data_IF_857996930469
#
_entry.id   IF_857996930469
#
_cell.length_a   1.000
_cell.length_b   1.000
_cell.length_c   1.000
_cell.angle_alpha   90.00
_cell.angle_beta   90.00
_cell.angle_gamma   90.00
#
_symmetry.space_group_name_H-M   'P 1'
#
loop_
_entity.id
_entity.type
_entity.pdbx_description
1 polymer ?
#
# COMPACT_ATOMS: atom_id res chain seq x y z
N UNK A 1 38.76 -56.97 -33.17
CA UNK A 1 38.04 -56.66 -32.06
C UNK A 1 37.83 -55.03 -31.69
N UNK A 2 37.04 -53.76 -32.20
CA UNK A 2 37.41 -52.84 -32.40
C UNK A 2 36.03 -51.96 -32.89
N UNK A 3 35.61 -51.56 -31.21
CA UNK A 3 34.13 -51.38 -31.15
C UNK A 3 34.07 -49.36 -31.14
N UNK A 4 33.74 -49.59 -32.81
CA UNK A 4 32.80 -48.18 -33.24
C UNK A 4 32.11 -48.12 -32.76
N UNK A 5 31.90 -47.01 -31.69
CA UNK A 5 30.62 -46.60 -30.48
C UNK A 5 30.09 -45.00 -31.18
N UNK A 6 29.82 -44.71 -32.04
CA UNK A 6 28.38 -43.98 -32.67
C UNK A 6 28.85 -42.43 -31.69
N UNK A 7 30.01 -41.64 -32.18
CA UNK A 7 29.62 -40.28 -31.93
C UNK A 7 28.22 -39.08 -32.10
N UNK A 8 27.21 -39.16 -32.71
CA UNK A 8 26.13 -39.19 -33.08
C UNK A 8 24.95 -38.70 -32.04
N UNK A 9 25.09 -38.98 -31.10
CA UNK A 9 23.85 -39.04 -29.94
C UNK A 9 23.70 -37.58 -28.72
N UNK A 10 25.12 -36.33 -28.80
CA UNK A 10 25.08 -35.71 -28.08
C UNK A 10 24.76 -34.38 -28.63
N UNK A 11 24.65 -34.38 -30.08
CA UNK A 11 23.97 -32.82 -30.58
C UNK A 11 22.72 -33.09 -30.45
N UNK A 12 21.79 -33.62 -29.72
CA UNK A 12 20.01 -33.58 -29.87
C UNK A 12 19.97 -33.39 -28.17
N UNK A 13 20.45 -32.03 -27.52
CA UNK A 13 19.90 -31.46 -26.42
C UNK A 13 20.34 -29.85 -26.30
N UNK A 14 20.18 -29.25 -27.37
CA UNK A 14 20.38 -27.84 -27.36
C UNK A 14 19.11 -27.38 -26.26
N UNK A 15 19.69 -27.31 -25.61
CA UNK A 15 18.00 -26.45 -24.14
C UNK A 15 17.49 -25.56 -24.60
N UNK A 16 16.28 -26.04 -24.38
CA UNK A 16 15.53 -25.33 -25.21
C UNK A 16 15.35 -23.75 -25.10
N UNK A 17 15.57 -22.79 -25.35
CA UNK A 17 15.40 -21.32 -25.42
C UNK A 17 14.20 -21.12 -25.49
N UNK A 18 13.21 -21.37 -25.40
CA UNK A 18 11.55 -21.61 -25.20
C UNK A 18 10.88 -22.34 -23.65
N UNK A 19 11.03 -21.57 -22.99
CA UNK A 19 9.97 -20.03 -23.02
C UNK A 19 10.04 -19.45 -21.57
N UNK A 20 11.25 -18.68 -21.52
CA UNK A 20 10.78 -17.82 -20.28
C UNK A 20 9.39 -16.37 -20.79
N UNK A 21 8.61 -16.98 -21.13
CA UNK A 21 6.88 -16.60 -21.01
C UNK A 21 6.25 -16.04 -19.79
N UNK A 22 6.70 -15.41 -18.88
CA UNK A 22 5.64 -15.44 -17.68
C UNK A 22 4.06 -15.79 -17.86
N UNK A 23 3.49 -16.61 -17.54
CA UNK A 23 2.33 -17.30 -17.23
C UNK A 23 1.48 -15.49 -17.95
N UNK A 24 0.62 -15.84 -18.70
CA UNK A 24 -0.24 -14.66 -19.61
C UNK A 24 -1.31 -14.05 -18.32
N UNK A 25 -1.42 -14.68 -17.56
CA UNK A 25 -2.23 -13.68 -15.74
C UNK A 25 -1.05 -12.79 -15.53
N UNK A 26 -0.44 -13.64 -15.28
CA UNK A 26 1.36 -12.19 -14.67
C UNK A 26 1.23 -11.09 -15.45
N UNK A 27 1.64 -11.71 -16.52
CA UNK A 27 1.71 -9.82 -17.96
C UNK A 27 0.26 -9.18 -17.24
N UNK A 28 -0.66 -9.64 -17.83
CA UNK A 28 -1.93 -9.46 -17.35
C UNK A 28 -2.14 -8.25 -16.16
N UNK A 29 -1.96 -9.18 -15.07
CA UNK A 29 -1.89 -8.45 -14.07
C UNK A 29 -0.94 -7.12 -13.43
N UNK A 30 0.11 -7.05 -14.31
CA UNK A 30 1.30 -6.11 -14.33
C UNK A 30 0.71 -5.07 -14.95
N UNK A 31 -0.01 -5.23 -16.37
CA UNK A 31 -0.40 -4.18 -17.22
C UNK A 31 -1.89 -3.33 -16.54
N UNK A 32 -2.23 -4.60 -15.60
CA UNK A 32 -3.35 -3.57 -15.28
C UNK A 32 -3.15 -2.78 -14.33
N UNK A 33 -1.96 -3.32 -13.44
CA UNK A 33 -1.43 -2.35 -12.07
C UNK A 33 -0.65 -1.22 -12.65
N UNK A 34 -0.11 -1.45 -13.86
CA UNK A 34 0.85 0.18 -14.58
C UNK A 34 -0.53 0.82 -15.33
N UNK A 35 -1.50 0.29 -15.91
CA UNK A 35 -2.90 1.36 -16.38
C UNK A 35 -3.41 1.58 -15.39
N UNK A 36 -3.38 1.32 -14.63
CA UNK A 36 -4.67 2.01 -13.25
C UNK A 36 -4.02 2.96 -12.35
N UNK A 37 -2.40 2.44 -11.83
CA UNK A 37 -1.44 3.81 -11.33
C UNK A 37 -1.46 4.95 -12.07
N UNK A 38 -0.79 4.30 -14.03
CA UNK A 38 -1.17 5.88 -14.66
C UNK A 38 -2.04 6.58 -14.55
N UNK A 39 -3.79 5.83 -14.92
CA UNK A 39 -4.84 5.99 -14.79
C UNK A 39 -4.80 7.30 -13.58
N UNK A 40 -4.74 6.82 -12.39
CA UNK A 40 -4.44 7.28 -10.88
C UNK A 40 -4.01 8.66 -10.84
N UNK A 41 -2.73 8.52 -11.56
CA UNK A 41 -1.67 9.74 -11.69
C UNK A 41 -1.88 10.51 -12.95
N UNK A 42 -2.85 10.29 -13.68
CA UNK A 42 -3.50 11.12 -14.79
C UNK A 42 -4.13 11.78 -14.41
N UNK A 43 -5.42 11.26 -13.70
CA UNK A 43 -6.23 11.87 -13.18
C UNK A 43 -6.33 12.88 -12.34
N UNK A 44 -5.02 12.81 -11.27
CA UNK A 44 -4.60 13.77 -10.19
C UNK A 44 -3.37 14.80 -11.00
N UNK A 45 -3.13 14.51 -11.82
CA UNK A 45 -2.19 15.72 -12.91
C UNK A 45 -3.18 16.22 -13.40
N UNK A 46 -4.31 15.54 -13.95
CA UNK A 46 -4.98 16.63 -14.81
C UNK A 46 -6.11 17.93 -13.63
N UNK A 47 -6.33 17.06 -12.48
CA UNK A 47 -6.90 18.15 -10.79
C UNK A 47 -6.48 19.20 -11.10
N UNK A 48 -4.97 18.65 -10.54
CA UNK A 48 -4.21 19.66 -10.57
C UNK A 48 -3.90 20.85 -11.33
N UNK A 49 -3.99 20.56 -12.75
CA UNK A 49 -3.95 21.36 -13.86
C UNK A 49 -5.50 21.98 -14.02
N UNK A 50 -6.38 21.73 -14.27
CA UNK A 50 -7.33 22.11 -14.10
C UNK A 50 -8.46 22.93 -13.38
N UNK A 51 -7.79 22.39 -12.24
CA UNK A 51 -8.19 23.33 -10.90
C UNK A 51 -7.51 23.52 -10.27
N UNK A 52 -6.39 24.19 -10.08
CA UNK A 52 -5.02 24.76 -9.45
C UNK A 52 -4.83 24.85 -7.75
N UNK A 53 -6.86 24.10 -6.74
CA UNK A 53 -6.68 24.55 -5.51
C UNK A 53 -5.56 23.95 -4.70
N UNK A 54 -5.32 24.83 -3.56
CA UNK A 54 -4.14 23.89 -2.81
C UNK A 54 -4.45 22.39 -2.22
N UNK A 55 -6.36 22.22 -1.92
CA UNK A 55 -6.42 20.92 -1.88
C UNK A 55 -5.71 19.87 -3.27
N UNK A 56 -6.12 20.40 -3.96
CA UNK A 56 -5.90 19.81 -5.40
C UNK A 56 -4.26 19.46 -5.69
N UNK A 57 -3.70 20.67 -5.26
CA UNK A 57 -1.82 20.45 -5.20
C UNK A 57 -1.34 19.87 -4.23
N UNK A 58 -2.16 19.44 -3.13
CA UNK A 58 -1.39 19.12 -1.91
C UNK A 58 -1.63 17.81 -2.09
N UNK A 59 -2.78 17.22 -2.57
CA UNK A 59 -3.21 15.95 -3.35
C UNK A 59 -2.17 15.06 -4.02
N UNK A 60 -2.07 16.14 -5.53
CA UNK A 60 -0.73 15.96 -6.07
C UNK A 60 0.48 15.52 -5.73
N UNK A 61 1.30 17.02 -4.61
CA UNK A 61 2.27 16.66 -4.31
C UNK A 61 2.82 15.45 -3.03
N UNK A 62 1.49 14.97 -2.59
CA UNK A 62 1.51 14.46 -1.18
C UNK A 62 1.64 12.45 -1.91
N UNK A 63 0.75 12.58 -3.14
CA UNK A 63 0.69 10.81 -3.55
C UNK A 63 1.98 10.69 -4.60
N UNK A 64 2.57 11.79 -5.04
CA UNK A 64 3.63 11.65 -5.78
C UNK A 64 5.00 11.46 -5.54
N UNK A 65 5.14 12.57 -4.20
CA UNK A 65 6.21 12.02 -3.15
C UNK A 65 6.36 11.02 -2.67
N UNK A 66 5.30 10.31 -2.05
CA UNK A 66 4.59 9.18 -1.58
C UNK A 66 5.50 8.09 -2.53
N UNK A 67 5.02 8.19 -3.78
CA UNK A 67 5.28 6.87 -4.75
C UNK A 67 6.87 7.15 -5.21
N UNK A 68 7.78 8.82 -5.12
CA UNK A 68 8.83 8.83 -5.57
C UNK A 68 9.56 8.31 -4.07
N UNK A 69 8.94 7.97 -3.05
CA UNK A 69 9.79 7.71 -1.59
C UNK A 69 9.70 6.16 -1.69
N UNK A 70 8.83 5.43 -1.95
CA UNK A 70 9.23 4.30 -2.44
C UNK A 70 9.84 3.56 -3.68
N UNK A 71 10.47 4.63 -4.33
CA UNK A 71 11.43 4.12 -5.79
C UNK A 71 12.70 4.68 -5.09
N UNK A 72 12.83 5.54 -3.71
CA UNK A 72 14.33 5.91 -3.17
C UNK A 72 14.21 4.73 -2.48
N UNK A 73 13.03 4.09 -1.92
CA UNK A 73 13.61 2.65 -0.51
C UNK A 73 13.62 1.61 -1.69
N UNK A 74 13.40 1.61 -2.49
CA UNK A 74 13.68 0.43 -3.36
C UNK A 74 15.25 0.57 -4.30
N UNK A 75 15.79 1.42 -4.42
CA UNK A 75 17.18 1.70 -5.57
C UNK A 75 18.03 1.80 -4.27
N UNK A 76 17.44 2.11 -2.79
CA UNK A 76 18.49 2.32 -1.74
C UNK A 76 18.64 1.07 -1.02
N UNK A 77 17.81 -0.21 -1.20
CA UNK A 77 17.76 -1.16 -0.82
C UNK A 77 18.89 -2.47 -0.63
N UNK A 78 19.44 -2.05 -0.87
CA UNK A 78 20.96 -2.81 -1.03
C UNK A 78 21.81 -2.06 0.04
N UNK A 79 21.41 -0.96 0.63
CA UNK A 79 22.17 -0.63 1.51
C UNK A 79 21.57 -0.93 3.21
N UNK A 80 20.44 -1.04 3.20
CA UNK A 80 19.43 -0.80 4.81
C UNK A 80 19.16 -2.36 4.59
N UNK A 81 19.05 -3.22 3.57
CA UNK A 81 17.91 -4.73 3.55
C UNK A 81 19.29 -5.65 3.90
N UNK A 82 20.23 -5.72 4.01
CA UNK A 82 21.38 -6.59 4.76
C UNK A 82 21.28 -6.12 6.43
N UNK A 83 21.38 -5.11 6.84
CA UNK A 83 21.18 -4.39 8.23
C UNK A 83 20.19 -5.41 8.75
N UNK A 84 18.89 -4.91 8.08
CA UNK A 84 17.87 -5.18 8.90
C UNK A 84 17.34 -6.84 8.61
N UNK A 85 17.40 -6.95 7.20
CA UNK A 85 17.74 -8.68 7.48
C UNK A 85 18.26 -9.51 8.87
N UNK A 86 18.87 -8.98 9.59
CA UNK A 86 19.21 -9.94 10.90
C UNK A 86 18.02 -9.76 11.24
N UNK A 87 17.54 -9.39 11.94
CA UNK A 87 15.76 -9.74 12.64
C UNK A 87 14.62 -9.36 11.44
N UNK A 88 14.70 -10.00 10.78
CA UNK A 88 13.68 -9.79 9.43
C UNK A 88 12.20 -9.60 9.78
N UNK A 89 11.56 -10.42 10.86
CA UNK A 89 10.13 -10.38 10.89
C UNK A 89 10.09 -8.48 11.30
N UNK A 90 10.83 -8.89 12.94
CA UNK A 90 10.41 -7.40 13.88
C UNK A 90 10.73 -5.95 13.12
N UNK A 91 12.13 -6.22 12.27
CA UNK A 91 12.30 -4.85 11.37
C UNK A 91 11.40 -4.97 10.13
N UNK A 92 10.65 -6.13 9.33
CA UNK A 92 9.58 -5.44 8.44
C UNK A 92 8.22 -4.79 9.46
N UNK A 93 7.94 -5.25 10.26
CA UNK A 93 6.72 -4.72 11.12
C UNK A 93 7.19 -2.97 11.32
N UNK A 94 7.96 -2.88 11.74
CA UNK A 94 9.15 -2.00 12.23
C UNK A 94 9.10 -0.61 11.20
N UNK A 95 9.58 -1.48 10.19
CA UNK A 95 9.61 -0.18 8.88
C UNK A 95 8.20 -0.19 8.21
N UNK A 96 7.51 -0.87 8.24
CA UNK A 96 6.37 -0.68 7.56
C UNK A 96 5.93 0.55 8.65
N UNK A 97 5.70 0.42 9.55
CA UNK A 97 4.93 1.28 10.94
C UNK A 97 5.92 2.97 10.84
N UNK A 98 7.12 2.52 10.59
CA UNK A 98 8.18 3.81 10.34
C UNK A 98 7.63 4.43 9.20
N UNK A 99 7.52 3.48 7.94
CA UNK A 99 7.46 4.19 6.71
C UNK A 99 5.69 5.05 6.55
N UNK A 100 4.84 4.43 7.47
CA UNK A 100 3.43 5.14 7.63
C UNK A 100 3.47 5.96 8.19
N UNK A 101 4.54 6.58 9.13
CA UNK A 101 4.39 7.95 10.26
C UNK A 101 5.34 8.83 9.04
N UNK A 102 6.11 8.65 7.99
CA UNK A 102 6.73 9.26 7.03
C UNK A 102 5.70 9.70 5.78
N UNK A 103 5.05 9.04 5.43
CA UNK A 103 4.04 9.10 4.40
C UNK A 103 2.90 9.85 5.34
N UNK A 104 2.48 9.76 6.25
CA UNK A 104 1.62 10.95 7.12
C UNK A 104 2.41 12.16 6.84
N UNK A 105 3.79 12.13 7.28
CA UNK A 105 4.53 13.48 7.57
C UNK A 105 4.68 14.19 6.20
N UNK A 106 4.47 13.13 4.88
CA UNK A 106 4.31 13.71 3.60
C UNK A 106 3.45 14.89 3.26
N UNK A 107 2.34 14.11 3.99
CA UNK A 107 1.18 13.97 3.51
C UNK A 107 0.62 16.44 4.44
N UNK A 108 1.08 15.35 5.43
CA UNK A 108 0.74 17.01 6.69
C UNK A 108 1.48 18.02 6.08
N UNK A 109 2.78 17.93 5.40
CA UNK A 109 4.05 18.77 5.40
C UNK A 109 3.28 19.42 3.67
N UNK A 110 2.52 18.92 3.13
CA UNK A 110 2.38 19.39 1.72
C UNK A 110 0.74 19.95 1.87
N UNK A 111 0.35 19.67 3.01
CA UNK A 111 -0.72 20.02 3.36
C UNK A 111 -0.98 21.42 3.99
N UNK A 112 -0.04 21.56 4.57
CA UNK A 112 0.85 23.08 5.37
C UNK A 112 1.65 23.79 4.25
N UNK A 113 2.59 23.48 3.35
CA UNK A 113 3.52 24.15 2.45
C UNK A 113 2.18 24.89 1.68
N UNK A 114 0.89 24.45 1.19
CA UNK A 114 -0.46 24.57 0.39
C UNK A 114 -1.02 25.32 0.49
N UNK A 115 -1.05 25.54 1.69
CA UNK A 115 -2.56 25.94 2.54
C UNK A 115 -3.49 25.47 2.63
N UNK A 116 -3.73 23.74 2.35
CA UNK A 116 -4.90 22.96 1.97
C UNK A 116 -5.17 22.25 3.60
N UNK A 117 -6.63 22.28 3.46
CA UNK A 117 -7.16 21.58 4.77
C UNK A 117 -7.74 20.08 4.23
N UNK A 118 -7.69 19.24 5.34
CA UNK A 118 -8.62 17.79 4.79
C UNK A 118 -7.64 17.15 4.15
N UNK A 119 -6.24 16.96 4.08
CA UNK A 119 -5.73 16.22 3.24
C UNK A 119 -4.98 15.35 4.19
N UNK A 120 -4.11 15.63 5.65
CA UNK A 120 -3.53 14.87 6.84
C UNK A 120 -5.19 14.91 6.96
N UNK A 121 -5.24 13.75 8.82
CA UNK A 121 -6.61 13.66 9.45
C UNK A 121 -6.60 14.81 10.60
N UNK A 122 -5.31 15.55 11.01
CA UNK A 122 -5.80 17.13 11.73
C UNK A 122 -4.08 17.93 10.96
N UNK A 123 -4.26 18.97 11.45
CA UNK A 123 -3.42 20.13 10.71
C UNK A 123 -2.27 20.21 12.11
N UNK A 124 -2.50 19.75 13.21
CA UNK A 124 -1.34 18.81 14.19
C UNK A 124 -0.80 17.97 13.67
N UNK A 125 0.34 17.50 13.48
CA UNK A 125 0.99 16.37 13.69
C UNK A 125 1.17 15.21 13.85
N UNK A 126 1.08 15.80 15.63
CA UNK A 126 0.81 14.27 16.67
C UNK A 126 -0.36 14.06 16.53
N UNK A 127 -1.47 15.17 16.40
CA UNK A 127 -2.98 14.68 16.65
C UNK A 127 -3.05 13.60 15.26
N UNK A 128 -2.20 13.96 13.87
CA UNK A 128 -2.79 13.46 13.59
C UNK A 128 -2.04 12.24 13.25
N UNK A 129 -0.85 11.89 13.57
CA UNK A 129 -0.25 10.20 14.01
C UNK A 129 -1.03 9.61 15.23
N UNK A 130 -1.38 10.10 16.01
CA UNK A 130 -2.52 9.62 16.63
C UNK A 130 -3.87 9.14 16.24
N UNK A 131 -4.20 9.73 15.39
CA UNK A 131 -5.21 9.29 14.73
C UNK A 131 -4.87 8.20 13.78
N UNK A 132 -4.01 8.59 12.74
CA UNK A 132 -3.20 7.63 11.64
C UNK A 132 -2.92 5.88 12.64
N UNK A 133 -2.09 6.52 13.07
CA UNK A 133 -0.89 5.35 13.37
C UNK A 133 -1.50 3.68 14.55
N UNK A 134 -2.61 4.10 15.13
CA UNK A 134 -3.86 2.92 15.65
C UNK A 134 -4.03 1.93 14.45
N UNK A 135 -4.34 2.59 13.34
CA UNK A 135 -4.82 1.52 12.32
C UNK A 135 -3.51 0.60 11.65
N UNK A 136 -2.30 1.88 11.65
CA UNK A 136 -0.85 1.12 10.48
C UNK A 136 -0.90 0.05 11.10
N UNK A 137 -0.21 -0.03 12.39
CA UNK A 137 0.51 -0.69 13.18
C UNK A 137 -0.14 -2.01 13.42
N UNK A 138 -1.50 -2.42 13.81
CA UNK A 138 -2.21 -3.71 13.98
C UNK A 138 -1.94 -4.51 12.39
N UNK A 139 -2.55 -3.58 11.31
CA UNK A 139 -2.52 -3.75 9.86
C UNK A 139 -1.74 -4.19 9.31
N UNK A 140 -0.15 -3.33 9.51
CA UNK A 140 1.08 -3.81 9.14
C UNK A 140 1.98 -4.69 9.51
N UNK A 141 1.37 -5.44 11.09
CA UNK A 141 1.79 -6.36 11.88
C UNK A 141 1.20 -7.49 11.29
N UNK A 142 -0.34 -8.18 11.25
CA UNK A 142 -1.05 -8.56 10.46
C UNK A 142 -0.54 -9.27 9.11
N UNK A 143 -0.45 -7.91 8.37
CA UNK A 143 0.13 -8.17 6.80
C UNK A 143 1.80 -8.74 6.96
N UNK A 144 2.58 -8.75 7.36
CA UNK A 144 3.76 -9.00 7.62
C UNK A 144 3.49 -10.91 7.78
N UNK A 145 2.83 -10.53 9.29
CA UNK A 145 2.56 -12.38 9.52
C UNK A 145 2.03 -12.91 7.83
N UNK A 146 0.83 -12.47 7.46
CA UNK A 146 -0.06 -13.27 6.60
C UNK A 146 1.36 -13.27 5.01
N UNK A 147 2.33 -11.89 4.98
CA UNK A 147 2.91 -12.03 4.20
C UNK A 147 3.95 -13.13 4.16
N UNK A 148 4.23 -13.09 5.35
CA UNK A 148 5.26 -14.59 5.84
C UNK A 148 4.88 -15.99 5.14
N UNK A 149 3.51 -16.20 5.58
CA UNK A 149 2.67 -17.45 5.05
C UNK A 149 2.51 -17.65 3.77
N UNK A 150 1.80 -16.48 2.71
CA UNK A 150 1.43 -16.04 1.47
C UNK A 150 3.16 -15.85 0.40
N UNK A 151 3.95 -15.61 1.18
CA UNK A 151 4.79 -15.29 -0.07
C UNK A 151 4.08 -14.32 -1.27
N UNK A 152 2.86 -13.28 -0.91
CA UNK A 152 2.68 -12.80 -2.09
C UNK A 152 3.68 -11.55 -3.03
N UNK A 153 3.31 -11.63 -4.89
CA UNK A 153 4.25 -11.08 -5.45
C UNK A 153 3.87 -9.68 -4.96
N UNK A 154 4.98 -8.65 -5.63
CA UNK A 154 5.16 -7.52 -5.47
C UNK A 154 3.79 -6.70 -6.05
N UNK A 155 3.55 -7.08 -6.72
CA UNK A 155 1.94 -6.64 -7.48
C UNK A 155 1.00 -6.87 -7.04
N UNK A 156 0.79 -7.56 -6.50
CA UNK A 156 -0.02 -8.52 -5.20
C UNK A 156 -0.33 -7.65 -3.88
N UNK A 157 1.09 -7.51 -3.51
CA UNK A 157 1.43 -6.60 -2.56
C UNK A 157 0.74 -4.91 -2.85
N UNK A 158 1.04 -4.42 -4.10
CA UNK A 158 0.68 -3.04 -4.23
C UNK A 158 -0.78 -3.01 -4.16
N UNK A 159 -1.31 -3.88 -4.63
CA UNK A 159 -3.05 -4.42 -4.85
C UNK A 159 -3.81 -4.42 -3.16
N UNK A 160 -2.90 -5.25 -2.57
CA UNK A 160 -2.94 -4.71 -1.02
C UNK A 160 -2.95 -3.49 -0.62
N UNK A 161 -1.46 -3.12 -0.42
CA UNK A 161 -1.97 -1.82 -0.56
C UNK A 161 -2.96 -0.66 -0.63
N UNK A 162 -2.94 -0.40 -2.05
CA UNK A 162 -4.89 0.35 -2.93
C UNK A 162 -5.83 -0.32 -1.52
N UNK A 163 -6.27 -1.84 -1.48
CA UNK A 163 -6.91 -2.39 -0.63
C UNK A 163 -7.32 -1.70 0.92
N UNK A 164 -6.41 -1.66 1.05
CA UNK A 164 -5.82 -1.46 3.04
C UNK A 164 -6.18 0.14 3.00
N UNK A 165 -5.49 0.89 2.33
CA UNK A 165 -6.24 2.21 2.45
C UNK A 165 -7.39 2.68 1.73
N UNK A 166 -8.12 1.82 1.10
CA UNK A 166 -9.25 2.02 0.66
C UNK A 166 -10.24 1.58 1.75
N UNK A 167 -9.66 0.98 2.74
CA UNK A 167 -10.47 0.47 4.38
C UNK A 167 -9.97 1.69 5.08
N UNK A 168 -8.92 2.04 5.34
CA UNK A 168 -8.41 3.67 6.16
C UNK A 168 -9.67 4.49 5.62
N UNK A 169 -9.05 5.26 4.77
CA UNK A 169 -9.47 6.47 4.50
C UNK A 169 -10.66 6.46 3.19
N UNK A 170 -10.97 5.59 2.39
CA UNK A 170 -11.54 5.63 1.34
C UNK A 170 -13.29 5.15 2.51
N UNK A 171 -13.10 4.19 3.29
CA UNK A 171 -14.04 3.48 4.55
C UNK A 171 -14.88 4.36 5.51
N UNK A 172 -13.50 4.76 6.47
CA UNK A 172 -13.77 4.89 7.87
C UNK A 172 -14.01 6.78 8.18
N UNK A 173 -13.05 7.20 7.50
CA UNK A 173 -13.24 8.45 7.28
C UNK A 173 -14.85 9.29 6.91
N UNK A 174 -15.34 8.97 5.79
CA UNK A 174 -16.65 9.41 5.68
C UNK A 174 -17.30 8.89 6.00
N UNK A 175 -17.12 7.17 7.14
CA UNK A 175 -18.38 6.70 7.69
C UNK A 175 -18.34 7.78 8.67
N UNK A 176 -17.16 8.13 9.58
CA UNK A 176 -17.54 9.06 10.59
C UNK A 176 -18.03 10.58 10.38
N UNK A 177 -17.92 10.93 8.87
CA UNK A 177 -17.89 12.56 9.12
C UNK A 177 -20.19 11.77 8.67
N UNK A 178 -20.34 10.82 8.54
CA UNK A 178 -21.85 10.80 8.23
C UNK A 178 -22.69 10.95 9.97
N UNK A 179 -21.51 10.59 10.79
CA UNK A 179 -21.77 10.13 12.49
C UNK A 179 -21.88 11.47 12.79
N UNK A 180 -20.99 12.45 12.44
CA UNK A 180 -20.41 13.62 13.25
C UNK A 180 -21.12 14.60 12.52
N UNK A 181 -20.93 15.17 11.01
CA UNK A 181 -21.60 15.91 10.21
C UNK A 181 -23.02 15.85 9.87
N UNK A 182 -23.31 14.65 9.70
CA UNK A 182 -24.50 14.43 8.92
C UNK A 182 -24.28 13.99 7.18
N UNK A 183 -22.79 14.13 6.64
CA UNK A 183 -22.34 14.11 5.45
C UNK A 183 -22.49 12.46 4.77
N UNK A 184 -23.65 12.56 4.27
CA UNK A 184 -24.00 11.78 3.06
C UNK A 184 -23.43 10.80 1.96
N UNK A 185 -22.35 11.33 1.80
CA UNK A 185 -21.28 10.97 0.59
C UNK A 185 -21.07 9.20 0.17
N UNK A 186 -20.87 8.87 1.82
CA UNK A 186 -21.16 6.98 1.95
C UNK A 186 -21.99 6.50 0.93
N UNK A 187 -23.42 7.70 1.28
CA UNK A 187 -24.65 6.86 0.80
C UNK A 187 -24.57 6.59 -0.85
N UNK A 188 -24.15 7.82 -1.25
CA UNK A 188 -23.90 8.41 -2.91
C UNK A 188 -22.92 7.43 -3.70
N UNK A 189 -23.91 6.66 -4.80
CA UNK A 189 -23.28 5.30 -5.42
C UNK A 189 -22.35 5.67 -6.33
N UNK A 190 -22.09 7.18 -6.60
CA UNK A 190 -21.26 7.73 -7.32
C UNK A 190 -19.83 8.04 -6.44
N UNK A 191 -19.55 7.92 -5.20
CA UNK A 191 -18.58 8.38 -4.16
C UNK A 191 -17.80 7.05 -4.14
N UNK A 192 -18.84 5.53 -4.70
CA UNK A 192 -18.09 4.13 -4.26
C UNK A 192 -17.64 3.74 -5.75
N UNK A 193 -17.93 4.56 -6.85
CA UNK A 193 -17.67 4.34 -8.70
C UNK A 193 -16.25 4.85 -8.72
N UNK A 194 -16.31 6.63 -8.03
CA UNK A 194 -15.18 7.30 -8.40
C UNK A 194 -14.08 6.46 -7.13
N UNK A 195 -14.19 6.42 -5.66
CA UNK A 195 -13.21 5.29 -5.06
C UNK A 195 -12.61 4.44 -5.63
N UNK A 196 -13.51 3.50 -6.40
CA UNK A 196 -12.96 2.24 -7.34
C UNK A 196 -11.61 2.78 -8.45
N UNK A 197 -12.81 3.51 -9.14
CA UNK A 197 -11.94 3.92 -10.22
C UNK A 197 -10.84 5.10 -10.47
N UNK A 198 -10.70 5.44 -9.71
CA UNK A 198 -9.90 6.76 -9.08
C UNK A 198 -9.04 6.52 -7.69
N UNK A 199 -9.30 7.22 -6.21
CA UNK A 199 -8.81 6.59 -5.70
C UNK A 199 -8.17 5.01 -5.43
N UNK A 200 -8.71 4.39 -5.48
CA UNK A 200 -8.03 3.10 -5.45
C UNK A 200 -6.58 2.62 -6.05
N UNK A 201 -6.57 3.80 -7.18
CA UNK A 201 -4.75 3.64 -8.18
C UNK A 201 -4.27 4.71 -7.37
N UNK A 202 -4.42 5.42 -7.08
CA UNK A 202 -3.87 6.66 -6.21
C UNK A 202 -3.15 6.19 -4.64
N UNK A 203 -3.96 5.63 -4.25
CA UNK A 203 -3.86 4.73 -3.02
C UNK A 203 -2.74 3.76 -3.12
N UNK A 204 -2.81 2.93 -4.09
CA UNK A 204 -1.31 2.13 -4.11
C UNK A 204 -0.09 2.34 -3.49
N UNK A 205 0.13 3.69 -4.50
CA UNK A 205 1.21 5.16 -4.52
C UNK A 205 1.83 5.06 -2.69
N UNK A 206 0.35 5.67 -2.40
CA UNK A 206 0.36 5.81 -1.14
C UNK A 206 0.79 4.65 0.15
N UNK A 207 0.37 3.45 0.22
CA UNK A 207 0.97 2.58 0.67
C UNK A 207 1.82 1.52 0.16
N UNK A 208 2.64 1.40 -0.80
CA UNK A 208 3.34 1.46 -1.80
C UNK A 208 5.15 1.22 -0.84
N UNK A 209 4.99 2.16 0.00
CA UNK A 209 6.21 2.40 0.72
C UNK A 209 6.35 1.81 2.25
N UNK A 210 4.91 1.44 2.53
CA UNK A 210 4.72 0.81 3.93
C UNK A 210 4.61 -1.09 3.79
N UNK A 211 4.44 -1.33 2.40
CA UNK A 211 3.78 -2.33 2.29
C UNK A 211 5.02 -3.01 1.57
N UNK A 212 5.74 -2.71 0.61
CA UNK A 212 6.49 -3.13 -0.27
C UNK A 212 8.20 -3.11 0.72
N UNK A 213 8.71 -2.78 1.35
CA UNK A 213 10.24 -3.02 2.13
C UNK A 213 9.76 -4.14 2.79
N UNK A 214 8.61 -3.71 4.04
CA UNK A 214 8.23 -4.87 4.98
C UNK A 214 7.83 -6.14 3.95
N UNK A 215 7.74 -6.34 2.55
CA UNK A 215 7.54 -7.74 1.85
C UNK A 215 8.68 -8.14 1.95
N UNK A 216 9.90 -6.86 1.13
CA UNK A 216 11.21 -7.27 1.07
C UNK A 216 11.85 -7.81 1.72
N UNK A 217 11.81 -7.60 3.20
CA UNK A 217 12.37 -8.28 4.27
C UNK A 217 11.74 -9.57 4.63
N UNK A 218 10.51 -9.78 4.81
CA UNK A 218 9.85 -10.75 4.70
C UNK A 218 10.68 -12.24 4.15
N UNK A 219 10.78 -11.83 2.92
CA UNK A 219 11.66 -12.49 1.71
C UNK A 219 13.16 -13.26 1.96
N UNK A 220 13.09 -12.82 3.26
CA UNK A 220 14.28 -12.87 3.21
C UNK A 220 14.27 -14.31 4.55
N UNK A 221 13.49 -14.56 5.55
CA UNK A 221 13.12 -15.48 6.00
C UNK A 221 12.67 -16.56 5.54
N UNK A 222 13.08 -18.01 6.11
CA UNK A 222 12.52 -19.02 5.31
C UNK A 222 11.50 -19.34 5.47
N UNK A 223 10.84 -20.08 3.93
CA UNK A 223 9.60 -20.54 3.02
C UNK A 223 9.12 -21.60 4.42
N UNK A 224 7.57 -21.23 4.77
CA UNK A 224 7.07 -21.30 5.60
C UNK A 224 5.35 -22.67 4.51
N UNK A 225 5.27 -23.82 4.84
CA UNK A 225 4.39 -24.40 4.60
C UNK A 225 3.11 -23.46 3.83
N UNK A 226 2.88 -23.25 2.80
CA UNK A 226 1.83 -22.59 2.22
C UNK A 226 0.44 -23.15 3.13
N UNK A 227 -0.56 -22.29 3.59
CA UNK A 227 -2.15 -22.12 4.01
C UNK A 227 -2.93 -23.57 3.10
N UNK A 228 -3.85 -24.53 3.87
CA UNK A 228 -4.54 -24.90 3.07
C UNK A 228 -6.11 -23.92 2.17
N UNK A 229 -6.35 -22.89 2.98
CA UNK A 229 -7.32 -21.87 2.63
C UNK A 229 -6.90 -21.09 1.52
N UNK A 230 -7.75 -20.68 0.57
CA UNK A 230 -7.14 -19.71 -0.23
C UNK A 230 -6.82 -18.42 -0.10
N UNK A 231 -5.54 -18.58 -1.15
CA UNK A 231 -4.67 -16.73 -0.35
C UNK A 231 -5.79 -15.39 -0.41
N UNK A 232 -6.74 -15.17 -0.52
CA UNK A 232 -7.53 -14.14 -0.75
C UNK A 232 -8.20 -14.05 1.07
N UNK A 233 -8.25 -15.17 2.25
CA UNK A 233 -8.88 -15.08 3.23
C UNK A 233 -7.82 -14.27 3.84
N UNK A 234 -6.66 -14.98 4.05
CA UNK A 234 -5.38 -14.41 4.71
C UNK A 234 -5.47 -12.81 3.74
N UNK A 235 -5.58 -12.66 3.05
CA UNK A 235 -5.00 -11.19 2.13
C UNK A 235 -5.84 -9.98 2.64
N UNK A 236 -7.34 -10.78 3.24
CA UNK A 236 -8.59 -10.12 3.98
C UNK A 236 -8.31 -9.60 5.20
N UNK A 237 -7.28 -9.95 6.40
CA UNK A 237 -7.06 -10.14 7.30
C UNK A 237 -7.06 -8.93 8.34
N UNK A 238 -6.17 -7.96 7.30
CA UNK A 238 -5.74 -7.07 8.36
C UNK A 238 -6.84 -5.97 7.95
N UNK A 239 -7.96 -6.16 7.67
CA UNK A 239 -8.73 -5.39 7.40
C UNK A 239 -10.01 -5.64 8.29
N UNK A 240 -9.94 -6.53 9.11
CA UNK A 240 -10.28 -6.90 10.50
C UNK A 240 -10.51 -6.12 11.64
N UNK A 241 -9.16 -4.87 11.90
CA UNK A 241 -8.71 -4.04 12.73
C UNK A 241 -10.00 -3.15 12.21
N UNK A 242 -10.13 -2.84 11.02
CA UNK A 242 -11.26 -1.76 10.58
C UNK A 242 -12.22 -1.03 11.94
N UNK A 243 -13.53 -2.54 12.11
CA UNK A 243 -14.24 -2.01 13.41
C UNK A 243 -13.63 -1.25 14.56
N UNK A 244 -12.49 -1.87 14.74
CA UNK A 244 -11.81 -1.36 16.12
C UNK A 244 -11.48 -0.10 16.20
N UNK A 245 -10.65 0.21 14.93
CA UNK A 245 -9.74 1.08 14.19
C UNK A 245 -11.25 2.44 14.20
N UNK A 246 -12.42 2.38 13.65
CA UNK A 246 -13.47 3.33 13.76
C UNK A 246 -13.49 3.65 15.04
N UNK A 247 -13.97 2.47 15.51
CA UNK A 247 -14.48 2.83 17.21
C UNK A 247 -13.64 3.94 17.95
N UNK A 248 -12.15 3.54 17.31
CA UNK A 248 -11.19 3.88 18.00
C UNK A 248 -11.12 5.62 17.71
N UNK A 249 -11.66 6.04 16.39
CA UNK A 249 -11.30 7.26 15.76
C UNK A 249 -12.49 8.04 16.28
N UNK A 250 -13.50 7.52 16.70
CA UNK A 250 -15.21 7.81 16.85
C UNK A 250 -15.06 8.24 18.38
N UNK A 251 -14.51 7.81 18.93
CA UNK A 251 -14.19 7.89 20.73
C UNK A 251 -12.97 9.03 21.07
N UNK A 252 -12.06 8.78 19.92
CA UNK A 252 -11.05 10.27 19.99
C UNK A 252 -11.35 11.50 19.77
N UNK A 253 -12.44 11.54 18.33
CA UNK A 253 -12.73 13.02 17.56
C UNK A 253 -13.97 13.36 19.34
N UNK A 254 -14.85 12.20 19.91
CA UNK A 254 -15.44 13.31 20.93
C UNK A 254 -14.73 13.46 22.03
N UNK A 255 -13.63 12.82 22.49
CA UNK A 255 -12.75 13.35 23.24
C UNK A 255 -12.40 14.89 23.22
N UNK A 256 -11.43 14.80 21.70
CA UNK A 256 -10.72 16.00 21.11
C UNK A 256 -11.91 17.24 21.39
N UNK A 257 -13.17 16.91 20.31
CA UNK A 257 -14.15 17.95 20.37
C UNK A 257 -14.40 18.37 21.90
N UNK A 258 -14.78 17.39 22.75
CA UNK A 258 -14.78 17.67 24.32
C UNK A 258 -13.46 19.01 24.92
N UNK A 259 -12.54 18.90 24.42
CA UNK A 259 -11.48 19.29 25.02
C UNK A 259 -11.35 20.98 24.33
N UNK A 260 -11.75 21.08 22.95
CA UNK A 260 -11.96 22.27 21.96
C UNK A 260 -10.12 21.97 21.29
N UNK A 261 -10.22 20.91 20.91
CA UNK A 261 -8.91 20.34 20.19
C UNK A 261 -9.22 19.92 18.82
N UNK A 262 -10.54 19.77 18.55
CA UNK A 262 -10.83 19.25 17.35
C UNK A 262 -10.69 20.13 16.31
#
# INVERSE_FOLDING_TARGET
MTQAGSITKDLEKAPSALTNRLPLWQWLRRAVLIAGISWGLFVLILAAIIEPTPHNNAMFLSIATSGAYTVVLWVTRPLWLPILGLMPRVSAVLLGILNAAIVETIFWFFEMLTGAEGIAAHPNLLIDLLITMPWYIPMVATFVWVQHRRRFSAGTVLLLGGLYELGGDGFVGPFISLFLDGNTQVINPVYWLLLGLIAFWQFILVYSSMLLPSAWLVNKLPPIPKPKLPAWVDAILPLLWLPLFMVYVFVLILILGFLGVA
#
